data_IF_853287289587
#
_entry.id   IF_853287289587
#
_cell.length_a   1.000
_cell.length_b   1.000
_cell.length_c   1.000
_cell.angle_alpha   90.00
_cell.angle_beta   90.00
_cell.angle_gamma   90.00
#
_symmetry.space_group_name_H-M   'P 1'
#
loop_
_entity.id
_entity.type
_entity.pdbx_description
1 polymer ?
#
# COMPACT_ATOMS: atom_id res chain seq x y z
N UNK A 1 6.11 18.70 -15.57
CA UNK A 1 5.40 19.09 -14.62
C UNK A 1 5.38 17.84 -13.42
N UNK A 2 5.87 18.21 -12.72
CA UNK A 2 5.72 17.31 -11.26
C UNK A 2 4.45 16.00 -10.88
N UNK A 3 5.12 14.76 -11.02
CA UNK A 3 3.95 14.02 -10.74
C UNK A 3 3.19 14.62 -9.37
N UNK A 4 1.71 14.53 -9.37
CA UNK A 4 1.52 15.00 -7.82
C UNK A 4 0.90 13.21 -7.15
N UNK A 5 2.10 13.08 -6.28
CA UNK A 5 2.07 11.85 -5.54
C UNK A 5 1.65 12.07 -4.15
N UNK A 6 0.35 11.61 -3.56
CA UNK A 6 -0.43 11.73 -2.39
C UNK A 6 -0.04 10.72 -1.39
N UNK A 7 0.06 10.90 -0.57
CA UNK A 7 -0.54 9.79 0.93
C UNK A 7 -1.31 10.36 1.89
N UNK A 8 -2.01 9.47 2.00
CA UNK A 8 -3.47 9.79 2.63
C UNK A 8 -4.05 8.52 3.88
N UNK A 9 -3.38 9.04 5.37
CA UNK A 9 -3.73 8.03 6.05
C UNK A 9 -5.06 8.38 6.91
N UNK A 10 -5.78 7.22 7.30
CA UNK A 10 -7.32 7.53 7.57
C UNK A 10 -7.10 6.85 9.20
N UNK A 11 -7.11 7.48 9.82
CA UNK A 11 -6.90 7.38 11.32
C UNK A 11 -8.09 7.71 11.84
N UNK A 12 -8.70 6.97 13.33
CA UNK A 12 -9.59 6.86 13.93
C UNK A 12 -9.49 6.23 15.06
N UNK A 13 -9.62 6.17 16.67
CA UNK A 13 -9.73 5.57 17.80
C UNK A 13 -10.95 4.79 17.44
N UNK A 14 -11.95 5.33 17.37
CA UNK A 14 -13.37 4.71 17.23
C UNK A 14 -13.53 3.50 16.10
N UNK A 15 -13.77 2.45 16.53
CA UNK A 15 -14.03 1.40 15.35
C UNK A 15 -15.22 1.74 14.58
N UNK A 16 -15.85 0.91 13.72
CA UNK A 16 -17.35 1.72 12.48
C UNK A 16 -17.35 2.70 12.09
N UNK A 17 -16.56 3.81 11.74
CA UNK A 17 -16.43 4.93 11.45
C UNK A 17 -16.39 5.23 10.25
N UNK A 18 -16.30 4.45 9.22
CA UNK A 18 -15.94 4.33 8.02
C UNK A 18 -14.44 4.17 7.05
N UNK A 19 -13.05 3.84 8.16
CA UNK A 19 -12.13 3.88 7.50
C UNK A 19 -11.79 3.32 6.56
N UNK A 20 -12.03 2.11 6.10
CA UNK A 20 -11.74 1.39 5.35
C UNK A 20 -12.46 1.47 4.55
N UNK A 21 -14.23 1.67 4.79
CA UNK A 21 -14.95 1.71 3.49
C UNK A 21 -14.57 3.34 2.65
N UNK A 22 -14.13 4.18 3.53
CA UNK A 22 -13.37 5.16 2.92
C UNK A 22 -12.45 5.25 2.36
N UNK A 23 -11.29 4.60 2.66
CA UNK A 23 -10.06 4.12 1.76
C UNK A 23 -10.43 2.93 0.26
N UNK A 24 -11.40 1.68 0.71
CA UNK A 24 -12.11 1.23 -0.50
C UNK A 24 -12.39 2.18 -1.76
N UNK A 25 -13.52 2.91 -1.51
CA UNK A 25 -14.65 3.76 -1.70
C UNK A 25 -13.61 4.72 -2.38
N UNK A 26 -12.49 5.28 -2.09
CA UNK A 26 -11.21 5.96 -2.64
C UNK A 26 -10.64 5.71 -3.79
N UNK A 27 -9.55 4.72 -3.44
CA UNK A 27 -8.85 3.55 -3.82
C UNK A 27 -10.09 3.14 -5.68
N UNK A 28 -10.79 2.70 -5.53
CA UNK A 28 -11.72 2.40 -6.44
C UNK A 28 -12.42 3.92 -7.03
N UNK A 29 -12.79 4.52 -7.01
CA UNK A 29 -13.37 6.03 -7.71
C UNK A 29 -11.66 6.39 -7.80
N UNK A 30 -11.17 6.79 -7.09
CA UNK A 30 -9.29 7.40 -7.95
C UNK A 30 -9.28 6.21 -9.64
N UNK A 31 -9.43 5.08 -9.12
CA UNK A 31 -8.85 4.30 -10.57
C UNK A 31 -9.91 4.16 -11.48
N UNK A 32 -11.29 4.28 -11.44
CA UNK A 32 -11.89 4.76 -12.13
C UNK A 32 -12.40 5.88 -12.57
N UNK A 33 -12.31 7.09 -12.13
CA UNK A 33 -12.32 8.29 -12.45
C UNK A 33 -11.15 9.47 -12.92
N UNK A 34 -10.15 8.87 -12.39
CA UNK A 34 -8.95 9.53 -12.20
C UNK A 34 -8.26 9.95 -14.00
N UNK A 35 -8.93 10.56 -14.56
CA UNK A 35 -8.56 10.41 -15.65
C UNK A 35 -7.08 11.57 -16.13
N UNK A 36 -5.96 11.65 -16.74
CA UNK A 36 -5.65 12.16 -17.41
C UNK A 36 -4.60 12.77 -17.00
N UNK A 37 -4.03 12.98 -15.46
CA UNK A 37 -2.84 13.58 -15.18
C UNK A 37 -1.83 12.34 -14.35
N UNK A 38 -1.59 11.38 -15.08
CA UNK A 38 -0.81 10.86 -14.37
C UNK A 38 0.14 9.86 -15.35
N UNK A 39 0.49 10.78 -15.99
CA UNK A 39 1.42 10.31 -17.01
C UNK A 39 1.15 9.41 -18.41
N UNK A 40 1.51 9.01 -18.84
CA UNK A 40 1.17 8.38 -20.77
C UNK A 40 1.63 6.53 -19.97
N UNK A 41 0.51 5.87 -20.42
CA UNK A 41 0.98 4.33 -21.08
C UNK A 41 2.12 4.24 -22.22
N UNK A 42 2.02 2.55 -22.10
CA UNK A 42 3.41 2.51 -23.41
C UNK A 42 2.84 2.93 -24.64
N UNK A 43 1.57 3.26 -25.10
CA UNK A 43 1.12 3.28 -25.98
C UNK A 43 1.02 5.29 -26.14
N UNK A 44 1.51 5.64 -25.62
CA UNK A 44 1.15 7.31 -25.17
C UNK A 44 0.05 7.76 -24.94
N UNK A 45 -0.98 7.04 -24.69
CA UNK A 45 -2.26 7.62 -24.34
C UNK A 45 -2.30 8.24 -22.38
N UNK A 46 -2.58 8.80 -21.59
CA UNK A 46 -3.29 8.98 -20.88
C UNK A 46 -3.39 7.77 -19.92
N UNK A 47 -2.62 7.16 -18.93
CA UNK A 47 -2.73 5.81 -17.78
C UNK A 47 -4.42 6.57 -16.71
N UNK A 48 -4.33 5.79 -16.44
CA UNK A 48 -4.89 5.74 -15.15
C UNK A 48 -4.07 5.90 -13.88
N UNK A 49 -4.62 6.64 -12.55
CA UNK A 49 -3.34 6.48 -11.51
C UNK A 49 -3.24 4.76 -11.14
N UNK A 50 -2.27 4.38 -10.09
CA UNK A 50 -2.03 3.69 -9.69
C UNK A 50 -2.11 3.62 -8.42
N UNK A 51 -3.15 2.93 -7.51
CA UNK A 51 -3.54 3.66 -5.92
C UNK A 51 -2.49 2.04 -4.77
N UNK A 52 -1.93 2.25 -4.33
CA UNK A 52 -1.40 1.47 -3.00
C UNK A 52 -2.21 1.77 -2.06
N UNK A 53 -2.84 0.65 -1.54
CA UNK A 53 -3.61 0.40 -0.07
C UNK A 53 -2.25 -0.15 0.70
N UNK A 54 -1.80 0.71 1.93
CA UNK A 54 -1.41 0.22 3.01
C UNK A 54 -2.18 -0.64 4.08
N UNK A 55 -2.32 -1.50 4.27
CA UNK A 55 -3.64 -2.07 5.76
C UNK A 55 -2.77 -2.29 7.03
N UNK A 56 -2.88 -1.06 7.81
CA UNK A 56 -2.11 -1.47 9.47
C UNK A 56 -3.32 -2.06 9.92
N UNK A 57 -4.52 -2.28 9.92
CA UNK A 57 -5.72 -2.54 11.07
C UNK A 57 -4.89 -4.03 11.15
N UNK A 58 -5.03 -4.56 12.64
CA UNK A 58 -4.77 -5.91 13.21
C UNK A 58 -6.06 -6.97 12.48
N UNK A 59 -6.59 -6.08 12.16
CA UNK A 59 -8.66 -6.45 11.61
C UNK A 59 -8.33 -6.93 10.01
N UNK A 60 -7.81 -6.09 9.60
CA UNK A 60 -7.19 -6.60 8.23
C UNK A 60 -8.40 -6.64 7.00
N UNK A 61 -9.44 -5.70 7.52
CA UNK A 61 -10.68 -5.32 6.53
C UNK A 61 -10.44 -5.35 5.66
N UNK A 62 -9.43 -3.81 4.82
CA UNK A 62 -9.31 -3.39 3.91
C UNK A 62 -8.36 -4.51 3.25
N UNK A 63 -8.16 -5.45 3.79
CA UNK A 63 -6.91 -6.40 2.96
C UNK A 63 -7.91 -7.61 2.58
N UNK A 64 -9.37 -7.61 3.19
CA UNK A 64 -10.15 -8.79 3.00
C UNK A 64 -11.16 -8.20 1.96
N UNK A 65 -11.30 -7.15 1.57
CA UNK A 65 -12.27 -6.28 0.90
C UNK A 65 -11.75 -6.64 -0.43
N UNK A 66 -10.37 -6.49 -0.66
CA UNK A 66 -9.51 -6.31 -1.61
C UNK A 66 -8.86 -8.06 -2.18
N UNK A 67 -9.92 -8.81 -1.86
CA UNK A 67 -9.67 -10.03 -1.63
C UNK A 67 -8.23 -11.21 -1.21
N UNK A 68 -7.73 -10.35 -0.38
CA UNK A 68 -6.13 -11.27 0.19
C UNK A 68 -7.14 -11.74 2.01
N UNK A 69 -6.47 -12.85 1.66
CA UNK A 69 -6.74 -13.79 3.16
C UNK A 69 -5.72 -14.29 3.87
N UNK A 70 -5.29 -14.06 4.79
CA UNK A 70 -4.16 -15.06 5.12
C UNK A 70 -3.98 -16.41 5.32
N UNK A 71 -5.12 -17.21 4.96
CA UNK A 71 -5.45 -18.21 4.83
C UNK A 71 -4.73 -18.75 3.29
N UNK A 72 -5.50 -18.15 2.70
CA UNK A 72 -5.28 -18.37 1.23
C UNK A 72 -3.80 -17.86 0.91
N UNK A 73 -3.19 -16.91 1.09
CA UNK A 73 -2.02 -16.27 0.88
C UNK A 73 -0.82 -16.88 1.69
N UNK A 74 -1.30 -18.00 2.56
CA UNK A 74 -0.24 -18.09 3.67
C UNK A 74 2.04 -18.72 3.62
N UNK A 75 2.10 -18.02 4.15
CA UNK A 75 3.54 -18.02 3.86
C UNK A 75 4.41 -16.69 2.91
N UNK A 76 3.11 -16.11 2.58
CA UNK A 76 3.45 -14.70 1.53
C UNK A 76 3.60 -13.58 3.06
N UNK A 77 4.65 -12.52 2.80
CA UNK A 77 4.85 -11.56 3.86
C UNK A 77 3.60 -10.61 3.52
N UNK A 78 3.62 -9.96 4.62
CA UNK A 78 2.41 -8.66 4.96
C UNK A 78 3.02 -7.55 5.55
N UNK A 79 2.44 -6.29 5.61
CA UNK A 79 3.78 -5.25 6.58
C UNK A 79 3.42 -5.61 7.74
N UNK A 80 3.30 -6.87 8.51
CA UNK A 80 3.82 -6.92 9.68
C UNK A 80 5.45 -7.38 9.44
N UNK A 81 5.61 -7.91 8.66
CA UNK A 81 6.74 -9.04 8.00
C UNK A 81 7.81 -7.72 8.32
N UNK A 82 7.54 -7.10 6.83
CA UNK A 82 8.35 -5.50 6.60
C UNK A 82 8.53 -4.95 7.42
N UNK A 83 7.47 -4.49 8.57
CA UNK A 83 7.78 -3.82 9.68
C UNK A 83 8.87 -4.12 10.96
N UNK A 84 8.75 -5.78 10.70
CA UNK A 84 9.83 -6.34 12.06
C UNK A 84 11.16 -6.69 11.55
N UNK A 85 11.17 -7.54 10.24
CA UNK A 85 12.57 -7.65 9.30
C UNK A 85 13.01 -6.42 8.72
N UNK A 86 12.25 -5.31 9.10
CA UNK A 86 12.82 -3.97 8.02
C UNK A 86 13.94 -4.28 6.51
N UNK A 87 12.70 -5.61 6.23
CA UNK A 87 12.87 -5.55 4.83
C UNK A 87 11.97 -4.84 3.87
N UNK A 88 11.55 -4.90 2.54
CA UNK A 88 11.05 -3.98 1.56
C UNK A 88 10.19 -4.51 1.58
N UNK A 89 8.57 -3.01 1.55
CA UNK A 89 7.11 -3.68 1.53
C UNK A 89 6.75 -4.48 0.43
N UNK A 90 6.08 -5.41 1.08
CA UNK A 90 5.45 -6.36 0.21
C UNK A 90 4.09 -5.83 -0.46
N UNK A 91 4.26 -5.61 -1.25
CA UNK A 91 3.20 -5.00 -2.62
C UNK A 91 2.93 -6.40 -3.08
N UNK A 92 1.17 -6.16 -3.73
CA UNK A 92 0.34 -7.46 -4.46
C UNK A 92 -0.75 -6.04 -5.31
N UNK A 93 -1.04 -6.81 -6.46
CA UNK A 93 -1.86 -6.30 -7.32
C UNK A 93 -3.18 -7.28 -6.88
N UNK A 94 -4.13 -6.62 -6.25
CA UNK A 94 -5.27 -7.25 -6.08
C UNK A 94 -6.23 -6.84 -7.29
N UNK A 95 -6.29 -5.66 -7.95
CA UNK A 95 -6.92 -5.42 -9.21
C UNK A 95 -6.47 -4.34 -9.91
N UNK A 96 -6.80 -4.05 -10.86
CA UNK A 96 -6.50 -3.56 -12.31
C UNK A 96 -5.82 -2.20 -11.65
N UNK A 97 -4.36 -1.54 -11.60
CA UNK A 97 -4.13 -0.62 -11.39
C UNK A 97 -4.24 -0.35 -9.80
N UNK A 98 -4.63 -1.36 -8.89
CA UNK A 98 -5.20 -1.56 -7.53
C UNK A 98 -3.86 -2.37 -6.86
N UNK A 99 -3.18 -2.18 -5.94
CA UNK A 99 -2.31 -2.92 -5.19
C UNK A 99 -2.50 -2.95 -4.04
N UNK A 100 -1.82 -3.55 -3.46
CA UNK A 100 -2.01 -4.23 -1.54
C UNK A 100 -1.07 -4.20 -0.99
N UNK A 101 -0.58 -3.91 -0.04
CA UNK A 101 0.77 -3.91 0.95
C UNK A 101 -0.52 -4.75 2.27
N UNK A 102 -0.54 -5.61 2.39
CA UNK A 102 -1.95 -6.56 3.33
C UNK A 102 -0.86 -6.66 5.07
N UNK A 103 -1.87 -6.38 5.99
CA UNK A 103 -1.97 -6.27 7.11
C UNK A 103 -2.32 -8.04 7.23
N UNK A 104 -1.48 -7.79 8.78
CA UNK A 104 -1.54 -9.18 9.31
C UNK A 104 -2.23 -9.04 11.03
N UNK A 105 -2.78 -10.37 11.58
CA UNK A 105 -3.18 -10.18 12.63
C UNK A 105 -2.37 -10.09 14.01
N UNK A 106 -1.00 -9.89 13.42
CA UNK A 106 0.56 -10.52 14.19
C UNK A 106 0.53 -8.51 14.63
N UNK A 107 -0.12 -7.66 13.48
CA UNK A 107 0.13 -6.54 13.94
C UNK A 107 -0.36 -5.53 15.40
N UNK A 108 -1.45 -6.54 15.91
CA UNK A 108 -1.84 -6.04 17.37
C UNK A 108 -0.35 -6.21 18.25
N UNK A 109 0.54 -7.04 17.89
CA UNK A 109 1.76 -7.14 18.77
C UNK A 109 2.95 -6.67 18.36
N UNK A 110 2.85 -5.48 17.29
CA UNK A 110 3.41 -4.90 16.47
C UNK A 110 4.87 -3.63 17.73
N UNK A 111 4.02 -3.51 18.61
CA UNK A 111 4.71 -1.71 19.74
C UNK A 111 6.15 -2.66 20.16
N UNK A 112 6.09 -3.87 20.63
CA UNK A 112 7.22 -3.87 21.46
C UNK A 112 8.72 -3.87 20.19
N UNK A 113 8.21 -4.50 18.78
CA UNK A 113 9.50 -4.56 17.69
C UNK A 113 9.92 -3.12 17.76
N UNK A 114 9.21 -2.23 17.23
CA UNK A 114 8.94 -0.76 16.81
C UNK A 114 9.96 -0.23 18.28
N UNK A 115 9.44 -0.19 18.97
CA UNK A 115 10.36 0.56 20.24
C UNK A 115 11.86 0.10 20.55
N UNK A 116 12.12 -0.86 20.10
CA UNK A 116 13.36 -1.30 20.00
C UNK A 116 14.39 -0.38 19.05
N UNK A 117 13.63 0.45 18.10
CA UNK A 117 14.45 0.74 17.16
C UNK A 117 15.09 2.22 17.22
N UNK A 118 15.72 3.11 16.68
CA UNK A 118 16.08 4.38 17.30
C UNK A 118 15.37 5.48 16.77
N UNK A 119 14.34 5.02 15.36
CA UNK A 119 13.14 5.95 15.45
C UNK A 119 11.88 5.46 14.93
N UNK A 120 11.01 4.85 15.67
CA UNK A 120 9.72 3.56 15.95
C UNK A 120 8.92 4.63 15.11
N UNK A 121 8.99 5.88 15.37
CA UNK A 121 8.26 6.63 14.32
C UNK A 121 8.07 6.69 12.53
N UNK A 122 9.11 6.95 12.70
CA UNK A 122 9.11 6.63 11.57
C UNK A 122 9.76 5.44 10.62
N UNK A 123 8.83 3.93 10.97
CA UNK A 123 9.08 2.83 10.80
C UNK A 123 8.53 2.88 9.22
N UNK A 124 7.05 3.27 9.47
CA UNK A 124 6.18 3.10 7.50
C UNK A 124 7.19 4.15 6.90
N UNK A 125 7.31 5.53 7.40
CA UNK A 125 8.49 6.38 6.02
C UNK A 125 9.44 5.82 5.62
N UNK A 126 10.09 5.23 6.36
CA UNK A 126 11.38 3.92 5.72
C UNK A 126 10.93 3.01 5.38
N UNK A 127 10.00 2.38 5.25
CA UNK A 127 9.62 1.58 4.23
C UNK A 127 9.47 2.24 2.74
N UNK A 128 8.56 2.67 2.71
CA UNK A 128 7.86 3.86 2.06
C UNK A 128 8.67 4.30 0.75
N UNK A 129 10.28 4.71 1.48
CA UNK A 129 11.34 5.45 1.31
C UNK A 129 12.70 4.04 0.53
N UNK A 130 12.12 3.01 0.36
CA UNK A 130 13.40 1.93 0.31
C UNK A 130 12.56 1.92 -1.14
N UNK A 131 13.85 0.98 -1.89
CA UNK A 131 13.24 0.07 -3.05
C UNK A 131 12.53 -0.44 -2.98
N UNK A 132 11.34 -0.77 -4.09
CA UNK A 132 10.55 -1.85 -4.84
C UNK A 132 11.47 -3.20 -5.52
N UNK A 133 12.23 -3.63 -4.75
CA UNK A 133 12.99 -4.57 -5.02
C UNK A 133 12.43 -5.93 -6.03
N UNK A 134 11.29 -6.01 -5.44
CA UNK A 134 10.59 -7.36 -6.02
C UNK A 134 9.23 -7.32 -6.14
N UNK A 135 8.89 -6.48 -6.85
CA UNK A 135 7.31 -6.67 -7.73
C UNK A 135 7.26 -7.88 -8.66
N UNK A 136 7.61 -9.07 -8.25
CA UNK A 136 7.54 -9.87 -8.92
C UNK A 136 6.18 -10.26 -9.60
N UNK A 137 6.07 -10.04 -11.04
CA UNK A 137 5.02 -10.13 -11.98
C UNK A 137 3.83 -9.17 -12.22
N UNK A 138 4.60 -7.49 -11.69
CA UNK A 138 3.75 -6.57 -11.96
C UNK A 138 4.80 -5.67 -13.24
N UNK A 139 3.78 -5.15 -13.99
CA UNK A 139 4.86 -4.14 -15.50
C UNK A 139 5.50 -2.82 -14.70
N UNK A 140 5.29 -2.84 -13.36
CA UNK A 140 6.02 -1.44 -12.92
C UNK A 140 7.26 -1.98 -12.11
N UNK A 141 8.11 -3.08 -12.38
CA UNK A 141 9.48 -3.57 -12.47
C UNK A 141 10.30 -3.28 -13.85
N UNK A 142 9.37 -3.43 -15.16
CA UNK A 142 10.21 -2.89 -16.31
C UNK A 142 10.37 -0.85 -16.22
N UNK A 143 9.66 -0.08 -15.83
CA UNK A 143 9.96 1.21 -15.87
C UNK A 143 10.65 1.67 -14.70
N UNK A 144 11.39 1.22 -14.35
CA UNK A 144 12.86 1.90 -13.99
C UNK A 144 12.43 2.32 -12.40
N UNK A 145 11.28 2.45 -11.42
CA UNK A 145 10.72 3.01 -10.80
C UNK A 145 11.73 2.49 -9.17
N UNK A 146 12.51 3.50 -9.12
CA UNK A 146 12.88 2.90 -7.68
C UNK A 146 12.39 2.87 -6.11
N UNK A 147 11.22 3.49 -6.05
CA UNK A 147 10.82 3.60 -4.43
C UNK A 147 9.21 3.63 -4.47
N UNK A 148 8.70 2.77 -3.47
CA UNK A 148 7.24 2.95 -3.47
C UNK A 148 6.54 4.41 -3.53
N UNK A 149 6.70 5.08 -3.00
CA UNK A 149 6.51 6.77 -3.43
C UNK A 149 6.86 7.17 -4.97
N UNK A 150 7.69 6.62 -5.68
CA UNK A 150 7.81 6.81 -7.32
C UNK A 150 6.50 5.90 -7.99
N UNK A 151 6.58 4.84 -7.90
CA UNK A 151 5.32 3.61 -8.20
C UNK A 151 3.81 3.89 -8.26
N UNK A 152 3.91 4.53 -6.98
CA UNK A 152 2.02 4.93 -7.07
C UNK A 152 1.70 6.41 -7.24
N UNK A 153 0.46 6.71 -7.98
CA UNK A 153 0.14 8.48 -7.42
C UNK A 153 -0.59 8.48 -6.29
N UNK A 154 -1.18 7.13 -5.85
CA UNK A 154 -1.41 7.27 -4.41
C UNK A 154 -1.18 6.07 -3.61
N UNK A 155 -1.34 6.96 -2.18
CA UNK A 155 -0.85 5.57 -1.41
C UNK A 155 -2.10 5.92 -0.05
N UNK A 156 -2.82 5.50 0.22
CA UNK A 156 -3.91 4.96 0.92
C UNK A 156 -3.32 4.27 2.41
N UNK A 157 -3.86 4.84 3.59
CA UNK A 157 -3.27 3.89 4.39
C UNK A 157 -4.47 3.70 5.65
N UNK A 158 -4.81 2.84 5.65
CA UNK A 158 -5.94 2.23 6.13
C UNK A 158 -5.28 1.40 7.96
N UNK A 159 -5.68 2.28 9.16
CA UNK A 159 -5.10 2.42 10.61
C UNK A 159 -6.47 1.86 11.39
#
# INVERSE_FOLDING_TARGET
MERLREVLAFVNHKGGVGKTTTVQSLATGLRRYGKGYFGKDSNGHGRLPRVLIIDLDPQACASYLFGWSEIQNAGKPTVYDALVQQSNLPVYQVRDGIYLAPAASQLISIEPFLNQRAMPRKALYKLLAKPLNELSGTELADEGVTTVTEAFDYVLIDC
#
